data_IF_807994080076
#
_entry.id   IF_807994080076
#
_cell.length_a   1.000
_cell.length_b   1.000
_cell.length_c   1.000
_cell.angle_alpha   90.00
_cell.angle_beta   90.00
_cell.angle_gamma   90.00
#
_symmetry.space_group_name_H-M   'P 1'
#
loop_
_entity.id
_entity.type
_entity.pdbx_description
1 polymer ?
#
# COMPACT_ATOMS: atom_id res chain seq x y z
N UNK A 1 17.68 13.65 1.47
CA UNK A 1 18.97 12.89 2.05
C UNK A 1 19.73 12.28 0.78
N UNK A 2 19.49 11.90 -0.63
CA UNK A 2 20.26 12.21 -1.66
C UNK A 2 20.63 13.41 -2.14
N UNK A 3 20.32 14.36 -2.11
CA UNK A 3 21.19 15.82 -2.59
C UNK A 3 21.79 16.08 -1.52
N UNK A 4 21.85 15.61 -0.39
CA UNK A 4 23.30 16.13 0.95
C UNK A 4 24.31 15.21 0.93
N UNK A 5 24.25 14.05 -0.14
CA UNK A 5 25.34 13.00 0.37
C UNK A 5 26.13 13.11 -1.03
N UNK A 6 25.71 13.39 -2.05
CA UNK A 6 26.31 13.37 -3.44
C UNK A 6 27.85 14.63 -2.75
N UNK A 7 27.71 15.36 -2.14
CA UNK A 7 28.50 16.27 -1.76
C UNK A 7 29.99 15.63 -0.49
N UNK A 8 29.78 14.36 -0.30
CA UNK A 8 30.98 13.66 0.65
C UNK A 8 30.73 14.21 2.00
N UNK A 9 29.85 14.71 2.53
CA UNK A 9 29.50 15.44 3.81
C UNK A 9 28.73 14.30 4.83
N UNK A 10 29.59 13.90 5.30
CA UNK A 10 29.19 12.78 6.13
C UNK A 10 28.01 12.41 6.92
N UNK A 11 26.88 11.02 6.65
CA UNK A 11 26.70 10.77 6.96
C UNK A 11 25.41 11.08 8.07
N UNK A 12 26.42 11.60 9.27
CA UNK A 12 25.67 12.25 10.50
C UNK A 12 24.97 13.57 9.98
N UNK A 13 25.79 14.37 9.40
CA UNK A 13 25.27 15.46 8.83
C UNK A 13 23.76 15.29 8.01
N UNK A 14 24.03 14.97 7.20
CA UNK A 14 22.62 14.04 6.68
C UNK A 14 21.70 13.55 7.52
N UNK A 15 21.82 12.75 8.37
CA UNK A 15 20.79 12.76 9.46
C UNK A 15 20.27 14.06 10.33
N UNK A 16 21.13 14.94 10.22
CA UNK A 16 20.55 16.03 10.79
C UNK A 16 19.60 16.87 10.21
N UNK A 17 20.05 16.82 9.10
CA UNK A 17 18.66 17.01 7.67
C UNK A 17 17.56 16.91 8.23
N UNK A 18 17.79 15.51 8.33
CA UNK A 18 16.37 14.73 8.47
C UNK A 18 15.24 14.94 9.50
N UNK A 19 16.02 15.00 10.80
CA UNK A 19 15.72 15.39 12.49
C UNK A 19 15.47 16.83 11.88
N UNK A 20 16.04 17.72 11.47
CA UNK A 20 15.14 18.94 11.17
C UNK A 20 13.66 19.40 10.70
N UNK A 21 13.79 18.50 9.19
CA UNK A 21 12.70 18.60 8.24
C UNK A 21 11.58 17.23 8.04
N UNK A 22 11.75 16.59 9.17
CA UNK A 22 10.31 15.88 9.40
C UNK A 22 10.03 16.06 10.86
N UNK A 23 8.42 15.26 10.67
CA UNK A 23 7.98 15.72 11.94
C UNK A 23 8.23 14.30 12.40
N UNK A 24 7.71 14.71 14.24
CA UNK A 24 7.49 12.78 14.54
C UNK A 24 6.50 12.31 14.39
N UNK A 25 6.84 10.99 14.40
CA UNK A 25 7.94 10.14 15.37
C UNK A 25 8.99 9.95 14.70
N UNK A 26 9.24 10.40 13.00
CA UNK A 26 10.71 10.02 12.40
C UNK A 26 11.54 10.82 12.81
N UNK A 27 11.26 12.15 13.02
CA UNK A 27 12.76 13.16 13.82
C UNK A 27 12.92 12.46 14.93
N UNK A 28 12.21 11.68 15.69
CA UNK A 28 12.61 11.68 17.23
C UNK A 28 13.73 9.87 17.26
N UNK A 29 13.05 9.26 16.18
CA UNK A 29 14.05 8.17 15.61
C UNK A 29 15.14 8.47 15.16
N UNK A 30 15.30 9.13 14.37
CA UNK A 30 16.55 9.87 13.53
C UNK A 30 17.91 10.36 14.59
N UNK A 31 16.99 10.71 15.07
CA UNK A 31 17.67 12.06 16.71
C UNK A 31 18.41 10.72 17.79
N UNK A 32 17.58 9.43 17.76
CA UNK A 32 17.83 8.49 18.68
C UNK A 32 19.58 8.53 18.08
N UNK A 33 19.52 7.79 16.90
CA UNK A 33 20.43 6.98 16.15
C UNK A 33 21.47 8.09 16.27
N UNK A 34 21.23 9.32 16.01
CA UNK A 34 22.57 10.29 16.16
C UNK A 34 22.83 10.73 17.69
N UNK A 35 22.00 10.51 18.84
CA UNK A 35 22.68 10.54 19.76
C UNK A 35 23.29 9.33 20.63
N UNK A 36 22.88 7.93 19.86
CA UNK A 36 23.85 7.00 20.57
C UNK A 36 25.52 6.53 19.44
N UNK A 37 25.10 7.27 18.48
CA UNK A 37 26.98 7.73 17.63
C UNK A 37 27.39 8.62 18.17
N UNK A 38 26.63 9.94 19.05
CA UNK A 38 27.72 10.58 19.91
C UNK A 38 28.10 10.04 21.14
N UNK A 39 27.12 8.70 21.77
CA UNK A 39 28.15 8.19 22.89
C UNK A 39 29.19 7.06 22.23
N UNK A 40 28.96 6.84 20.93
CA UNK A 40 30.39 5.97 20.48
C UNK A 40 29.88 4.50 20.15
N UNK A 41 28.79 4.50 20.15
CA UNK A 41 27.83 3.29 19.99
C UNK A 41 28.05 3.45 18.02
N UNK A 42 28.28 1.76 17.59
CA UNK A 42 28.81 2.11 16.60
C UNK A 42 27.75 1.97 15.43
N UNK A 43 27.30 2.73 14.25
CA UNK A 43 26.83 3.59 13.53
C UNK A 43 25.56 2.28 13.03
N UNK A 44 26.53 1.19 12.70
CA UNK A 44 25.53 0.53 12.01
C UNK A 44 24.92 -0.80 12.83
N UNK A 45 25.31 -0.47 14.14
CA UNK A 45 24.58 -1.25 14.96
C UNK A 45 23.13 -0.22 15.19
N UNK A 46 23.73 1.05 16.04
CA UNK A 46 22.36 1.81 16.01
C UNK A 46 20.78 1.86 14.66
N UNK A 47 21.71 1.78 13.45
CA UNK A 47 21.21 1.49 12.09
C UNK A 47 20.18 0.54 11.83
N UNK A 48 20.83 -0.78 12.63
CA UNK A 48 20.18 -2.17 12.79
C UNK A 48 18.80 -1.55 13.59
N UNK A 49 19.01 -1.14 14.89
CA UNK A 49 18.35 -1.20 15.66
C UNK A 49 16.65 0.02 15.07
N UNK A 50 17.20 0.80 14.34
CA UNK A 50 16.20 1.89 13.77
C UNK A 50 15.34 1.11 12.99
N UNK A 51 16.49 0.12 12.27
CA UNK A 51 15.81 -0.83 11.31
C UNK A 51 14.55 -1.53 11.40
N UNK A 52 14.84 -1.87 12.95
CA UNK A 52 14.01 -2.84 13.32
C UNK A 52 12.85 -2.63 14.27
N UNK A 53 12.77 -1.24 14.82
CA UNK A 53 11.82 0.07 15.37
C UNK A 53 11.04 0.02 14.36
N UNK A 54 11.04 0.75 13.52
CA UNK A 54 10.31 0.95 12.06
C UNK A 54 9.57 0.05 11.47
N UNK A 55 10.24 -1.21 11.02
CA UNK A 55 9.72 -2.37 10.48
C UNK A 55 9.19 -2.07 9.46
N UNK A 56 9.22 -0.99 8.73
CA UNK A 56 9.23 -1.19 7.25
C UNK A 56 10.34 -1.31 6.02
N UNK A 57 9.81 -2.25 5.04
CA UNK A 57 10.67 -2.63 3.70
C UNK A 57 11.13 -1.51 3.92
N UNK A 58 11.54 -0.54 3.19
CA UNK A 58 11.85 0.18 2.63
C UNK A 58 13.00 0.51 3.52
N UNK A 59 12.94 1.04 4.64
CA UNK A 59 13.72 1.50 5.95
C UNK A 59 14.89 -0.03 5.70
N UNK A 60 14.10 -0.94 6.19
CA UNK A 60 15.43 -1.59 6.18
C UNK A 60 16.40 -2.21 4.47
N UNK A 61 15.85 -2.22 3.69
CA UNK A 61 16.54 -1.34 2.44
C UNK A 61 17.34 -0.32 2.18
N UNK A 62 17.46 0.80 2.98
CA UNK A 62 18.15 2.23 3.13
C UNK A 62 19.62 1.67 4.18
N UNK A 63 19.07 0.68 5.31
CA UNK A 63 19.91 0.82 6.00
C UNK A 63 20.77 -0.54 5.25
N UNK A 64 20.20 -1.74 4.61
CA UNK A 64 21.54 -2.35 4.02
C UNK A 64 22.12 -1.75 2.79
N UNK A 65 21.31 -0.67 2.10
CA UNK A 65 22.37 -0.13 1.02
C UNK A 65 23.54 1.46 1.99
N UNK A 66 22.90 1.06 2.70
CA UNK A 66 23.97 2.65 3.85
C UNK A 66 25.37 1.70 4.24
N UNK A 67 24.98 0.04 4.20
CA UNK A 67 26.11 -0.92 5.12
C UNK A 67 26.95 -1.34 3.84
N UNK A 68 26.68 -1.57 2.72
CA UNK A 68 27.20 -1.83 1.49
C UNK A 68 28.22 -1.12 1.00
N UNK A 69 27.55 -0.26 0.88
CA UNK A 69 28.06 1.35 0.33
C UNK A 69 29.43 1.95 1.17
N UNK A 70 29.77 1.56 2.54
CA UNK A 70 30.12 1.90 3.31
C UNK A 70 31.26 0.68 3.57
N UNK A 71 31.06 -0.45 3.38
CA UNK A 71 31.88 -1.78 3.29
C UNK A 71 32.56 -1.73 1.59
N UNK A 72 32.01 -1.59 1.07
CA UNK A 72 33.09 -1.21 -0.28
C UNK A 72 33.68 -0.34 -0.53
N UNK A 73 33.20 0.53 0.45
CA UNK A 73 34.11 2.53 -0.18
C UNK A 73 33.19 3.01 -1.19
N UNK A 74 32.07 2.57 -1.97
CA UNK A 74 31.56 3.01 -3.00
C UNK A 74 31.05 4.34 -2.28
N UNK A 75 30.27 5.31 -3.55
CA UNK A 75 29.88 6.59 -3.16
C UNK A 75 28.26 6.53 -3.13
N UNK A 76 28.03 6.47 -1.79
CA UNK A 76 27.14 6.83 -0.68
C UNK A 76 26.14 7.61 -1.31
N UNK A 77 26.25 8.46 -1.82
CA UNK A 77 25.74 9.50 -2.29
C UNK A 77 24.76 8.88 -3.83
N UNK A 78 25.92 8.46 -4.43
CA UNK A 78 25.09 7.82 -5.91
C UNK A 78 24.35 5.91 -5.53
N UNK A 79 24.52 5.63 -4.80
CA UNK A 79 23.02 4.43 -3.98
C UNK A 79 22.42 4.82 -3.53
N UNK A 80 22.30 6.26 -2.59
CA UNK A 80 21.33 6.43 -1.74
C UNK A 80 20.01 7.16 -3.17
N UNK A 81 20.76 7.97 -4.09
CA UNK A 81 19.84 8.56 -5.59
C UNK A 81 19.30 7.16 -6.47
N UNK A 82 20.05 5.95 -6.30
CA UNK A 82 19.33 5.30 -6.82
C UNK A 82 18.66 4.49 -6.21
N UNK A 83 18.44 4.33 -4.90
CA UNK A 83 17.48 3.85 -4.05
C UNK A 83 16.20 4.89 -3.83
N UNK A 84 16.54 6.13 -4.05
CA UNK A 84 15.26 7.54 -3.31
C UNK A 84 14.50 7.03 -5.02
N UNK A 85 15.21 7.15 -6.26
CA UNK A 85 14.67 6.93 -7.47
C UNK A 85 13.43 5.51 -7.10
N UNK A 86 14.40 4.68 -6.79
CA UNK A 86 13.33 3.07 -6.89
C UNK A 86 12.34 3.54 -6.22
N UNK A 87 12.29 3.94 -4.72
CA UNK A 87 11.57 3.99 -3.98
C UNK A 87 10.65 4.82 -4.27
N UNK A 88 10.61 6.01 -5.09
CA UNK A 88 9.34 6.89 -5.90
C UNK A 88 9.02 6.07 -6.72
N UNK A 89 9.61 5.25 -7.61
CA UNK A 89 8.82 4.28 -8.48
C UNK A 89 8.25 3.23 -8.42
N UNK A 90 8.85 2.86 -6.82
CA UNK A 90 7.36 1.50 -6.24
C UNK A 90 6.04 2.63 -5.85
N UNK A 91 6.50 3.82 -4.61
CA UNK A 91 5.36 4.32 -4.29
C UNK A 91 4.30 4.68 -5.62
N UNK A 92 5.37 4.84 -7.05
CA UNK A 92 3.96 5.42 -8.29
C UNK A 92 3.41 4.29 -8.74
N UNK A 93 4.10 3.31 -8.73
CA UNK A 93 3.25 2.08 -8.91
C UNK A 93 2.15 1.70 -7.85
N UNK A 94 2.43 1.59 -6.30
CA UNK A 94 1.35 1.24 -5.32
C UNK A 94 0.68 2.64 -5.41
N UNK A 95 0.90 3.31 -5.49
CA UNK A 95 -0.39 4.51 -6.17
C UNK A 95 -1.29 4.40 -7.04
N UNK A 96 -0.85 4.02 -8.16
CA UNK A 96 -1.58 3.45 -9.21
C UNK A 96 -2.34 2.09 -9.39
N UNK A 97 -1.82 1.19 -8.59
CA UNK A 97 -2.71 -0.11 -8.12
C UNK A 97 -3.52 0.28 -7.60
N UNK A 98 -3.41 1.20 -6.13
CA UNK A 98 -4.44 1.49 -5.41
C UNK A 98 -5.81 2.25 -6.24
N UNK A 99 -5.34 3.16 -6.83
CA UNK A 99 -5.80 4.15 -7.64
C UNK A 99 -7.20 3.17 -8.85
N UNK A 100 -6.36 2.15 -9.57
CA UNK A 100 -7.34 1.13 -9.96
C UNK A 100 -8.03 -0.05 -8.90
N UNK A 101 -7.51 -0.26 -8.28
CA UNK A 101 -8.17 -1.49 -6.87
C UNK A 101 -9.41 -0.08 -6.54
N UNK A 102 -9.10 0.83 -6.72
CA UNK A 102 -10.45 2.09 -6.11
C UNK A 102 -11.40 1.87 -7.06
N UNK A 103 -11.17 2.16 -8.16
CA UNK A 103 -12.04 2.25 -9.44
C UNK A 103 -12.88 0.75 -9.39
N UNK A 104 -11.54 0.03 -9.70
CA UNK A 104 -12.49 -1.40 -9.48
C UNK A 104 -13.72 -1.83 -8.49
N UNK A 105 -13.31 -1.63 -7.45
CA UNK A 105 -14.49 -1.68 -6.05
C UNK A 105 -15.31 -1.00 -6.28
N UNK A 106 -15.16 0.50 -6.41
CA UNK A 106 -16.46 1.15 -7.16
C UNK A 106 -17.55 0.86 -8.48
N UNK A 107 -16.84 0.00 -9.51
CA UNK A 107 -17.60 -0.68 -10.58
C UNK A 107 -17.96 -2.06 -9.78
N UNK A 108 -17.19 -3.11 -9.15
CA UNK A 108 -18.07 -4.26 -7.99
C UNK A 108 -19.08 -3.65 -7.37
N UNK A 109 -19.32 -2.84 -6.98
CA UNK A 109 -20.17 -2.39 -5.86
C UNK A 109 -20.96 -2.40 -6.24
N UNK A 110 -21.08 -1.41 -7.63
CA UNK A 110 -22.33 -1.03 -8.53
C UNK A 110 -22.95 -1.83 -9.21
N UNK A 111 -22.40 -2.73 -9.27
CA UNK A 111 -22.81 -3.83 -10.46
C UNK A 111 -23.47 -4.70 -9.59
N UNK A 112 -23.32 -5.04 -8.81
CA UNK A 112 -23.47 -6.00 -7.42
C UNK A 112 -24.58 -5.32 -7.07
N UNK A 113 -25.10 -4.04 -6.52
CA UNK A 113 -26.34 -3.45 -6.28
C UNK A 113 -27.39 -3.49 -7.61
N UNK A 114 -26.91 -3.32 -8.89
CA UNK A 114 -27.42 -2.99 -10.19
C UNK A 114 -28.86 -4.34 -9.83
N UNK A 115 -28.55 -5.90 -9.94
CA UNK A 115 -29.47 -6.70 -10.12
C UNK A 115 -30.39 -6.32 -8.90
N UNK A 116 -30.53 -6.23 -7.26
CA UNK A 116 -31.21 -5.19 -6.25
C UNK A 116 -32.14 -4.46 -6.83
N UNK A 117 -31.61 -3.34 -6.69
CA UNK A 117 -32.46 -2.32 -7.73
C UNK A 117 -32.94 -2.50 -8.56
N UNK A 118 -32.99 -3.10 -9.89
CA UNK A 118 -33.80 -3.86 -10.73
C UNK A 118 -35.04 -4.52 -10.51
N UNK A 119 -34.54 -5.25 -9.40
CA UNK A 119 -35.53 -6.22 -8.76
C UNK A 119 -36.85 -5.25 -8.28
N UNK A 120 -36.25 -4.46 -7.58
CA UNK A 120 -37.19 -3.34 -6.42
C UNK A 120 -37.79 -2.45 -7.50
N UNK A 121 -37.32 -2.20 -8.63
CA UNK A 121 -37.78 -1.63 -9.96
C UNK A 121 -39.12 -2.16 -10.19
N UNK A 122 -38.57 -3.45 -10.72
CA UNK A 122 -39.83 -4.45 -11.44
C UNK A 122 -40.74 -4.90 -10.54
N UNK A 123 -40.98 -4.88 -9.03
CA UNK A 123 -41.54 -4.93 -8.35
C UNK A 123 -42.99 -3.47 -8.13
N UNK A 124 -42.67 -2.64 -8.72
CA UNK A 124 -43.04 -1.90 -8.82
C UNK A 124 -44.05 -1.31 -9.68
N UNK A 125 -43.19 -1.88 -11.06
CA UNK A 125 -43.75 -1.72 -12.45
C UNK A 125 -44.66 -2.99 -12.97
N UNK A 126 -44.08 -3.90 -12.53
CA UNK A 126 -44.57 -5.36 -12.97
C UNK A 126 -45.05 -6.01 -11.73
N UNK A 127 -45.86 -5.49 -10.87
CA UNK A 127 -46.43 -6.62 -9.55
C UNK A 127 -47.32 -8.21 -10.03
N UNK A 128 -47.60 -8.04 -11.00
CA UNK A 128 -47.99 -9.71 -11.85
C UNK A 128 -46.92 -10.67 -11.62
N UNK A 129 -45.71 -9.98 -12.36
CA UNK A 129 -44.82 -11.06 -12.77
C UNK A 129 -43.78 -11.31 -11.69
N UNK A 130 -43.53 -10.34 -10.82
CA UNK A 130 -43.03 -10.26 -9.77
C UNK A 130 -43.81 -11.55 -8.81
N UNK A 131 -45.14 -11.43 -8.79
CA UNK A 131 -45.71 -12.29 -7.83
C UNK A 131 -45.91 -14.01 -8.30
N UNK A 132 -45.64 -13.90 -9.94
CA UNK A 132 -45.69 -15.20 -9.80
C UNK A 132 -44.12 -15.83 -9.76
N UNK A 133 -43.22 -14.90 -9.56
CA UNK A 133 -41.51 -15.76 -8.85
C UNK A 133 -41.57 -16.10 -7.82
N UNK A 134 -42.74 -15.84 -6.90
CA UNK A 134 -42.77 -16.16 -5.65
C UNK A 134 -43.58 -17.42 -5.39
N UNK A 135 -44.89 -17.57 -6.21
CA UNK A 135 -46.17 -18.49 -6.16
C UNK A 135 -45.76 -20.06 -6.96
N UNK A 136 -44.98 -19.47 -7.92
CA UNK A 136 -44.92 -21.02 -9.34
C UNK A 136 -43.56 -21.80 -8.81
N UNK A 137 -43.70 -23.12 -9.54
CA UNK A 137 -42.38 -23.82 -9.08
C UNK A 137 -40.99 -23.08 -10.09
N UNK A 138 -41.62 -23.18 -11.21
CA UNK A 138 -40.32 -22.55 -12.13
C UNK A 138 -39.61 -20.91 -11.71
N UNK A 139 -40.33 -20.00 -10.90
CA UNK A 139 -40.10 -18.91 -10.35
C UNK A 139 -39.04 -18.95 -9.66
N UNK A 140 -39.35 -20.27 -8.34
CA UNK A 140 -37.80 -20.61 -7.63
C UNK A 140 -36.65 -21.11 -7.78
N UNK A 141 -36.87 -21.99 -9.26
CA UNK A 141 -35.65 -22.75 -9.88
C UNK A 141 -35.23 -20.75 -10.22
N UNK A 142 -35.98 -20.20 -10.75
CA UNK A 142 -35.38 -18.72 -11.71
C UNK A 142 -34.70 -17.50 -10.49
N UNK A 143 -35.22 -17.95 -9.26
CA UNK A 143 -34.52 -16.88 -8.07
C UNK A 143 -33.56 -17.52 -7.65
N UNK A 144 -33.31 -19.10 -7.36
CA UNK A 144 -32.13 -19.77 -7.29
C UNK A 144 -30.77 -20.00 -8.41
N UNK A 145 -31.31 -19.79 -9.61
CA UNK A 145 -30.22 -19.64 -10.25
C UNK A 145 -29.78 -18.02 -10.48
N UNK A 146 -30.63 -16.83 -9.92
CA UNK A 146 -30.51 -15.75 -10.37
C UNK A 146 -29.58 -15.19 -8.76
N UNK A 147 -29.71 -15.79 -7.72
CA UNK A 147 -28.73 -15.92 -6.56
C UNK A 147 -27.87 -16.77 -6.70
N UNK A 148 -27.38 -17.50 -7.37
CA UNK A 148 -26.40 -18.13 -7.63
C UNK A 148 -25.48 -17.55 -8.70
N UNK A 149 -25.91 -16.95 -9.44
CA UNK A 149 -25.54 -15.78 -10.56
C UNK A 149 -24.64 -14.34 -9.57
N UNK A 150 -25.77 -14.38 -8.94
CA UNK A 150 -25.05 -13.58 -8.05
C UNK A 150 -23.93 -13.29 -7.11
N UNK A 151 -24.04 -14.82 -6.38
CA UNK A 151 -22.99 -14.75 -5.27
C UNK A 151 -21.83 -15.23 -6.28
N UNK A 152 -21.84 -15.59 -7.07
CA UNK A 152 -20.73 -16.30 -8.08
C UNK A 152 -20.17 -14.63 -8.62
N UNK A 153 -20.88 -13.70 -9.36
CA UNK A 153 -20.27 -12.63 -9.57
C UNK A 153 -19.66 -11.89 -8.23
N UNK A 154 -20.39 -12.12 -6.86
CA UNK A 154 -19.61 -11.55 -5.82
C UNK A 154 -18.42 -11.75 -5.47
N UNK A 155 -17.99 -12.85 -5.80
CA UNK A 155 -17.05 -13.89 -5.27
C UNK A 155 -15.87 -13.51 -6.11
N UNK A 156 -16.36 -13.29 -7.26
CA UNK A 156 -15.10 -12.96 -8.66
C UNK A 156 -14.94 -11.51 -8.11
N UNK A 157 -15.40 -10.71 -8.19
CA UNK A 157 -14.98 -9.33 -7.93
C UNK A 157 -14.36 -9.43 -6.47
N UNK A 158 -14.83 -9.76 -5.37
CA UNK A 158 -14.24 -9.83 -4.00
C UNK A 158 -12.61 -10.29 -4.66
N UNK A 159 -12.56 -10.94 -5.45
CA UNK A 159 -11.14 -12.45 -5.40
C UNK A 159 -10.34 -11.40 -6.83
N UNK A 160 -10.78 -10.48 -7.43
CA UNK A 160 -10.04 -9.92 -8.31
C UNK A 160 -9.73 -8.17 -7.33
N UNK A 161 -10.65 -7.94 -6.85
CA UNK A 161 -10.34 -6.53 -6.05
C UNK A 161 -9.62 -6.68 -4.62
N UNK A 162 -9.13 -8.05 -3.93
CA UNK A 162 -8.16 -8.48 -3.34
C UNK A 162 -6.86 -8.75 -3.49
N UNK A 163 -6.34 -7.50 -4.66
CA UNK A 163 -4.98 -7.55 -4.69
C UNK A 163 -3.98 -6.90 -3.53
N UNK A 164 -3.76 -7.64 -2.06
CA UNK A 164 -2.77 -7.24 -1.34
C UNK A 164 -1.32 -7.09 -2.31
N UNK A 165 -0.88 -5.86 -2.31
CA UNK A 165 0.45 -5.32 -2.61
C UNK A 165 1.72 -5.75 -1.57
#
# INVERSE_FOLDING_TARGET
MSSSMSSGLNLVKSMQQVVKNQPDPIAQEFSQVMTENRLGHDLNDSLDELAARIGKSDVVLMNSAIKISRSVGGNLGETLDILSKTLREKSKVEGKVRALTSMGKAQGNLAMGFPVFMGFIFYYLEPQAMHLLFTTQLGWIWLGVMGAMAVMGAVLIKKVVTIDV
#
